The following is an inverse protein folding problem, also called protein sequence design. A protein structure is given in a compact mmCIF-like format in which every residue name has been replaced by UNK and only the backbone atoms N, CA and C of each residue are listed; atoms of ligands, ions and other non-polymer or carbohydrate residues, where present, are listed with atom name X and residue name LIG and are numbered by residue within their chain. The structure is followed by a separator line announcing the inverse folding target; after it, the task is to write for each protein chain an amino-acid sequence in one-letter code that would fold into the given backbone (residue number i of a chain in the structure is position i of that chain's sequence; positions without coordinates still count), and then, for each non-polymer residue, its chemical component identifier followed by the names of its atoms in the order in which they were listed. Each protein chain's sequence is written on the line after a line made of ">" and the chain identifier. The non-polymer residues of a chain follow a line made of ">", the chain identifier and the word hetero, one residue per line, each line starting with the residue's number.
data_IF_122089180921
#
_entry.id   IF_122089180921
#
_cell.length_a   1.000
_cell.length_b   1.000
_cell.length_c   1.000
_cell.angle_alpha   90.00
_cell.angle_beta   90.00
_cell.angle_gamma   90.00
#
_symmetry.space_group_name_H-M   'P 1'
#
loop_
_entity.id
_entity.type
_entity.pdbx_description
1 polymer ?
#
# COMPACT_ATOMS: atom_id res chain seq x y z
N UNK A 1 0.01 -42.88 -88.16
CA UNK A 1 0.57 -44.03 -86.88
C UNK A 1 1.87 -43.59 -86.95
N UNK A 2 2.83 -43.86 -86.35
CA UNK A 2 2.66 -43.79 -84.78
C UNK A 2 3.33 -42.69 -83.46
N UNK A 3 2.71 -42.32 -82.49
CA UNK A 3 3.53 -42.03 -81.71
C UNK A 3 4.11 -43.31 -80.86
N UNK A 4 5.27 -43.09 -80.08
CA UNK A 4 5.27 -42.62 -78.54
C UNK A 4 6.73 -41.91 -78.61
N UNK A 5 6.52 -40.86 -77.34
CA UNK A 5 6.92 -40.97 -75.46
C UNK A 5 8.28 -41.29 -75.38
N UNK A 6 8.79 -40.56 -74.76
CA UNK A 6 9.34 -40.84 -72.73
C UNK A 6 10.50 -39.60 -72.50
N UNK A 7 9.64 -39.34 -71.62
CA UNK A 7 10.17 -38.29 -70.14
C UNK A 7 11.64 -37.60 -70.05
N UNK A 8 12.09 -36.55 -69.36
CA UNK A 8 12.64 -36.00 -68.09
C UNK A 8 12.18 -35.59 -67.53
N UNK A 9 11.49 -35.17 -66.19
CA UNK A 9 12.02 -33.83 -65.34
C UNK A 9 13.45 -33.78 -65.24
N UNK A 10 14.03 -32.87 -64.22
CA UNK A 10 13.54 -31.53 -63.30
C UNK A 10 13.71 -30.46 -62.65
N UNK A 11 13.10 -29.94 -62.05
CA UNK A 11 14.06 -29.41 -61.27
C UNK A 11 12.96 -27.87 -60.62
N UNK A 12 13.10 -28.24 -59.15
CA UNK A 12 12.37 -27.18 -57.92
C UNK A 12 12.62 -25.67 -58.21
N UNK A 13 11.37 -24.93 -57.30
CA UNK A 13 11.29 -23.37 -57.63
C UNK A 13 10.34 -23.35 -56.05
N UNK A 14 10.59 -23.64 -55.42
CA UNK A 14 9.59 -23.67 -54.14
C UNK A 14 9.71 -21.97 -53.70
N UNK A 15 9.10 -20.60 -54.49
CA UNK A 15 8.89 -19.54 -53.99
C UNK A 15 7.98 -19.75 -52.94
N UNK A 16 8.50 -19.29 -51.73
CA UNK A 16 7.99 -19.11 -50.36
C UNK A 16 7.37 -17.98 -50.45
N UNK A 17 6.22 -17.76 -50.53
CA UNK A 17 5.64 -16.76 -50.20
C UNK A 17 5.20 -16.30 -49.08
N UNK A 18 6.00 -14.70 -48.59
CA UNK A 18 6.01 -14.55 -47.21
C UNK A 18 4.43 -13.85 -47.17
N UNK A 19 3.97 -14.38 -46.14
CA UNK A 19 2.94 -13.95 -45.46
C UNK A 19 3.04 -13.05 -44.53
N UNK A 20 2.84 -11.95 -45.09
CA UNK A 20 2.59 -10.53 -44.44
C UNK A 20 1.40 -11.05 -43.35
N UNK A 21 1.63 -10.98 -41.83
CA UNK A 21 0.54 -11.23 -40.58
C UNK A 21 0.42 -9.71 -40.51
N UNK A 22 -0.26 -8.87 -41.04
CA UNK A 22 -1.06 -7.86 -40.71
C UNK A 22 -1.99 -7.96 -39.92
N UNK A 23 -1.68 -7.86 -37.75
CA UNK A 23 -2.66 -8.10 -37.15
C UNK A 23 -3.40 -7.01 -37.08
N UNK A 24 -4.52 -6.98 -37.52
CA UNK A 24 -5.68 -6.04 -37.68
C UNK A 24 -6.31 -6.11 -36.12
N UNK A 25 -5.21 -5.37 -35.22
CA UNK A 25 -6.22 -5.17 -33.58
C UNK A 25 -7.70 -4.95 -33.87
N UNK A 26 -8.51 -5.37 -33.11
CA UNK A 26 -9.96 -4.76 -33.57
C UNK A 26 -10.04 -3.94 -32.40
N UNK A 27 -10.50 -2.95 -32.78
CA UNK A 27 -10.96 -1.64 -31.65
C UNK A 27 -11.67 -2.30 -30.33
N UNK A 28 -12.45 -3.25 -30.40
CA UNK A 28 -13.16 -3.95 -29.47
C UNK A 28 -12.24 -4.47 -28.30
N UNK A 29 -10.87 -4.73 -28.63
CA UNK A 29 -9.72 -5.58 -27.55
C UNK A 29 -9.09 -4.12 -26.72
N UNK A 30 -9.31 -2.77 -27.61
CA UNK A 30 -9.27 -1.55 -26.86
C UNK A 30 -10.64 -1.32 -25.58
N UNK A 31 -11.25 -1.28 -26.25
CA UNK A 31 -12.52 -0.91 -24.93
C UNK A 31 -12.78 -1.82 -23.88
N UNK A 32 -12.17 -2.97 -23.99
CA UNK A 32 -12.21 -3.98 -22.82
C UNK A 32 -11.17 -3.46 -21.43
N UNK A 33 -9.99 -2.82 -22.12
CA UNK A 33 -9.05 -2.58 -21.07
C UNK A 33 -9.53 -1.03 -20.40
N UNK A 34 -10.29 -0.08 -21.13
CA UNK A 34 -10.86 0.82 -20.51
C UNK A 34 -11.83 0.55 -19.53
N UNK A 35 -12.85 -0.26 -20.18
CA UNK A 35 -13.69 -0.98 -18.77
C UNK A 35 -13.25 -1.35 -17.65
N UNK A 36 -12.09 -1.67 -17.38
CA UNK A 36 -11.06 -2.15 -16.08
C UNK A 36 -10.56 -1.08 -15.05
N UNK A 37 -10.73 0.40 -15.21
CA UNK A 37 -10.00 1.20 -15.12
C UNK A 37 -10.56 1.24 -13.90
N UNK A 38 -10.13 0.42 -12.85
CA UNK A 38 -10.27 0.89 -11.50
C UNK A 38 -9.71 1.83 -10.74
N UNK A 39 -10.55 2.89 -10.28
CA UNK A 39 -9.57 4.12 -9.68
C UNK A 39 -9.41 3.49 -8.29
N UNK A 40 -8.35 3.16 -8.26
CA UNK A 40 -7.98 2.47 -6.20
C UNK A 40 -7.80 4.38 -5.42
N UNK A 41 -8.91 4.48 -4.90
CA UNK A 41 -8.41 5.71 -3.69
C UNK A 41 -7.22 5.21 -2.91
N UNK A 42 -5.96 6.19 -2.78
CA UNK A 42 -5.00 6.50 -2.46
C UNK A 42 -5.83 6.94 -1.43
N UNK A 43 -6.28 6.17 -0.12
CA UNK A 43 -6.47 6.55 1.25
C UNK A 43 -5.17 6.82 2.15
N UNK A 44 -5.17 8.05 2.78
CA UNK A 44 -4.42 8.56 3.76
C UNK A 44 -4.05 7.31 4.43
N UNK A 45 -2.60 6.77 4.57
CA UNK A 45 -2.16 5.46 5.03
C UNK A 45 -1.30 5.78 6.35
N UNK A 46 -1.76 5.46 7.28
CA UNK A 46 -0.47 5.32 8.73
C UNK A 46 0.18 3.53 8.51
N UNK A 47 1.03 3.55 8.56
CA UNK A 47 1.23 1.74 8.27
C UNK A 47 2.88 1.97 8.41
N UNK A 48 2.60 1.05 10.29
CA UNK A 48 4.26 1.09 10.16
C UNK A 48 5.31 0.17 9.23
N UNK A 49 6.33 0.61 9.60
CA UNK A 49 7.74 0.29 8.84
C UNK A 49 8.07 -1.34 8.98
N UNK A 50 7.13 -2.15 8.43
CA UNK A 50 8.12 -3.65 9.04
C UNK A 50 8.96 -4.15 8.75
N UNK A 51 10.35 -3.04 8.42
CA UNK A 51 11.47 -3.52 8.20
C UNK A 51 12.24 -2.75 10.00
N UNK A 52 11.75 -1.91 10.36
CA UNK A 52 11.84 -1.52 11.55
C UNK A 52 12.37 -2.57 12.59
N UNK A 53 13.05 -2.65 13.53
CA UNK A 53 12.85 -3.20 14.72
C UNK A 53 11.72 -3.30 15.40
N UNK A 54 11.38 -4.52 16.36
CA UNK A 54 9.95 -4.96 16.29
C UNK A 54 9.15 -4.01 17.57
N UNK A 55 10.20 -3.62 18.46
CA UNK A 55 10.27 -2.91 19.36
C UNK A 55 9.69 -1.10 18.94
N UNK A 56 9.78 -1.23 17.34
CA UNK A 56 9.59 -0.11 16.57
C UNK A 56 8.35 0.08 15.79
N UNK A 57 7.72 -0.89 15.67
CA UNK A 57 6.94 -1.14 14.66
C UNK A 57 5.28 -0.80 15.11
N UNK A 58 4.88 0.14 15.41
CA UNK A 58 3.58 0.82 16.22
C UNK A 58 2.44 -0.10 15.76
N UNK A 59 1.52 -0.25 16.47
CA UNK A 59 0.06 -1.25 15.93
C UNK A 59 -1.24 0.13 15.65
N UNK A 60 -1.36 -0.28 14.50
CA UNK A 60 -2.27 0.87 14.04
C UNK A 60 -3.81 0.14 13.67
N UNK A 61 -5.06 0.71 14.36
CA UNK A 61 -6.29 -0.01 14.09
C UNK A 61 -7.05 1.26 14.76
N UNK A 62 -8.42 0.80 13.88
CA UNK A 62 -9.52 1.71 13.66
C UNK A 62 -9.75 2.12 15.24
N UNK A 63 -10.22 3.20 15.56
CA UNK A 63 -11.76 3.20 16.92
C UNK A 63 -13.11 2.93 16.54
N UNK A 64 -13.86 3.12 17.57
CA UNK A 64 -15.08 3.20 17.00
C UNK A 64 -15.35 3.88 15.64
N UNK A 65 -15.50 4.63 15.73
CA UNK A 65 -15.85 5.85 14.65
C UNK A 65 -14.70 5.92 13.49
N UNK A 66 -14.09 4.87 13.29
CA UNK A 66 -12.82 4.99 12.17
C UNK A 66 -11.72 5.71 12.33
N UNK A 67 -11.69 6.45 13.27
CA UNK A 67 -10.24 7.66 13.29
C UNK A 67 -9.20 6.23 13.48
N UNK A 68 -8.23 6.22 12.88
CA UNK A 68 -6.83 6.02 13.44
C UNK A 68 -6.07 6.03 14.47
N UNK A 69 -6.26 4.89 14.96
CA UNK A 69 -5.58 4.71 16.82
C UNK A 69 -4.21 3.99 16.26
N UNK A 70 -3.13 4.79 16.44
CA UNK A 70 -1.59 4.05 17.18
C UNK A 70 -1.17 3.79 18.32
N UNK A 71 -1.14 3.07 18.62
CA UNK A 71 -0.44 1.94 20.08
C UNK A 71 0.67 2.22 19.60
N UNK A 72 1.39 3.16 20.44
CA UNK A 72 2.39 3.90 20.20
C UNK A 72 3.11 2.35 21.26
N UNK A 73 4.77 2.31 20.95
CA UNK A 73 5.64 1.47 21.61
C UNK A 73 6.19 1.64 23.12
N UNK A 74 6.44 0.53 23.95
CA UNK A 74 7.17 0.59 25.09
C UNK A 74 8.09 2.04 24.90
N UNK A 75 8.23 2.74 26.22
CA UNK A 75 9.17 4.06 25.92
C UNK A 75 10.44 3.39 26.53
N UNK A 76 11.34 3.71 25.98
CA UNK A 76 12.33 3.68 26.50
C UNK A 76 12.97 4.02 28.15
N UNK A 77 14.29 3.64 28.70
CA UNK A 77 14.76 3.97 29.84
C UNK A 77 14.36 5.79 29.71
N UNK A 78 15.29 6.78 28.72
CA UNK A 78 14.74 7.82 28.71
C UNK A 78 13.13 8.28 28.90
N UNK A 79 12.35 7.66 28.50
CA UNK A 79 10.47 7.97 28.35
C UNK A 79 10.65 7.75 26.49
N UNK A 80 11.29 7.86 25.66
CA UNK A 80 11.18 8.59 24.06
C UNK A 80 10.46 6.57 23.89
N UNK A 81 8.98 6.68 23.58
CA UNK A 81 8.41 5.62 22.04
C UNK A 81 8.73 6.02 20.88
N UNK A 82 9.84 5.26 20.77
CA UNK A 82 9.64 5.44 19.08
C UNK A 82 8.61 4.58 17.91
N UNK A 83 8.79 5.52 16.77
CA UNK A 83 7.46 4.74 16.12
C UNK A 83 7.87 4.59 14.51
N UNK A 84 7.78 3.85 13.98
CA UNK A 84 8.49 3.60 12.41
C UNK A 84 7.61 3.79 11.88
N UNK A 85 7.43 4.45 10.40
CA UNK A 85 6.22 4.29 9.26
C UNK A 85 7.17 4.21 8.81
N UNK A 86 6.76 3.08 7.44
CA UNK A 86 6.57 3.70 5.91
C UNK A 86 6.32 4.37 5.10
N UNK A 87 4.46 4.53 5.74
CA UNK A 87 3.99 6.17 5.36
C UNK A 87 3.21 6.55 6.65
N UNK A 88 2.45 7.92 6.98
CA UNK A 88 2.57 8.36 7.98
C UNK A 88 1.67 9.61 7.76
N UNK A 89 0.55 9.68 6.86
CA UNK A 89 0.04 10.66 6.16
C UNK A 89 -1.60 10.57 7.19
N UNK A 90 -2.12 11.93 7.91
CA UNK A 90 -3.23 12.33 8.41
C UNK A 90 -4.16 12.83 7.73
N UNK A 91 -5.30 12.52 7.46
CA UNK A 91 -6.37 12.95 6.85
C UNK A 91 -7.14 13.88 7.77
N UNK A 92 -8.11 14.70 6.95
CA UNK A 92 -8.94 15.62 7.97
C UNK A 92 -10.01 14.71 9.47
N UNK A 93 -9.91 13.04 9.55
CA UNK A 93 -10.63 12.84 10.27
C UNK A 93 -9.30 12.84 11.31
N UNK A 94 -8.09 12.98 11.20
CA UNK A 94 -7.12 13.09 12.24
C UNK A 94 -6.42 11.97 12.48
N UNK A 95 -5.48 11.43 13.77
CA UNK A 95 -5.74 10.56 14.16
C UNK A 95 -5.23 10.66 15.61
N UNK A 96 -5.38 9.48 16.41
CA UNK A 96 -4.93 9.18 17.63
C UNK A 96 -3.36 8.24 18.08
N UNK A 97 -2.56 9.31 18.41
CA UNK A 97 -1.67 8.35 19.57
C UNK A 97 -1.92 8.16 20.64
N UNK A 98 -2.03 6.80 20.92
CA UNK A 98 -2.67 6.02 22.43
C UNK A 98 -1.46 5.38 23.31
N UNK A 99 -1.63 7.18 24.33
CA UNK A 99 -0.53 6.77 25.12
C UNK A 99 -0.86 6.78 26.49
N UNK A 100 -1.90 6.23 26.60
CA UNK A 100 -2.94 5.73 27.69
C UNK A 100 -2.49 4.18 28.33
N UNK A 101 -2.14 4.12 29.83
CA UNK A 101 -2.40 2.75 30.19
C UNK A 101 -3.76 2.47 30.55
N UNK A 102 -5.10 3.23 30.83
CA UNK A 102 -6.36 3.10 31.19
C UNK A 102 -7.53 3.21 29.34
N UNK A 103 -8.50 3.31 29.73
CA UNK A 103 -9.35 3.46 28.89
C UNK A 103 -9.71 4.93 29.02
N UNK A 104 -9.91 5.46 27.64
CA UNK A 104 -9.63 6.96 28.01
C UNK A 104 -10.37 7.41 26.99
N UNK A 105 -11.07 8.84 26.99
CA UNK A 105 -12.25 9.82 26.23
C UNK A 105 -11.00 10.41 25.54
N UNK A 106 -11.34 10.14 23.73
CA UNK A 106 -10.79 10.96 23.24
C UNK A 106 -11.64 11.69 22.35
N UNK A 107 -11.32 13.12 22.23
CA UNK A 107 -12.11 14.11 21.00
C UNK A 107 -12.13 13.45 19.78
N UNK A 108 -11.44 13.10 18.75
CA UNK A 108 -11.62 12.42 17.84
C UNK A 108 -12.03 11.12 17.61
N UNK A 109 -11.88 10.42 18.71
CA UNK A 109 -12.14 8.72 18.45
C UNK A 109 -12.91 8.45 19.17
N UNK A 110 -13.31 8.99 20.14
CA UNK A 110 -14.82 8.54 21.23
C UNK A 110 -13.67 7.70 22.25
N UNK A 111 -14.32 6.69 23.15
CA UNK A 111 -13.34 5.86 23.80
C UNK A 111 -12.33 4.96 23.65
N UNK A 112 -11.37 5.19 23.35
CA UNK A 112 -10.20 4.21 23.69
C UNK A 112 -9.69 3.14 24.48
N UNK A 113 -9.18 2.21 24.36
CA UNK A 113 -9.09 1.22 25.23
C UNK A 113 -7.30 1.60 25.85
N UNK A 114 -6.95 1.00 26.96
CA UNK A 114 -5.91 0.80 27.70
C UNK A 114 -4.41 0.71 26.25
N UNK A 115 -3.44 1.05 25.94
CA UNK A 115 -2.59 0.53 25.51
C UNK A 115 -1.56 -0.50 25.81
N UNK A 116 -1.49 -1.42 25.33
CA UNK A 116 -1.02 -3.19 25.93
C UNK A 116 0.35 -2.91 25.80
N UNK A 117 1.04 -1.81 24.76
CA UNK A 117 2.59 -1.73 25.26
C UNK A 117 3.39 -0.97 26.26
N UNK A 118 1.89 0.07 27.15
CA UNK A 118 2.47 0.60 28.43
C UNK A 118 2.90 0.42 29.66
N UNK A 119 2.65 -1.15 29.50
CA UNK A 119 3.08 -2.07 31.19
C UNK A 119 3.69 -1.19 31.65
N UNK A 120 5.04 -0.77 31.32
CA UNK A 120 5.81 0.16 31.88
C UNK A 120 6.05 1.59 32.05
N UNK A 121 5.05 2.29 31.79
CA UNK A 121 5.28 3.43 31.71
C UNK A 121 4.18 4.00 30.49
N UNK A 122 3.88 5.42 30.57
CA UNK A 122 3.29 6.18 29.52
C UNK A 122 4.79 6.84 29.23
N UNK A 123 4.67 7.12 27.82
CA UNK A 123 5.90 7.32 26.84
C UNK A 123 6.10 9.38 27.61
N UNK A 124 7.35 10.02 27.71
CA UNK A 124 7.06 11.52 28.10
C UNK A 124 7.55 12.04 26.43
N UNK A 125 8.10 11.25 25.70
CA UNK A 125 8.38 11.69 24.17
C UNK A 125 7.90 10.45 23.18
N UNK A 126 6.92 11.30 22.31
CA UNK A 126 6.62 10.37 20.90
C UNK A 126 7.31 10.80 19.87
N UNK A 127 8.23 10.19 19.62
CA UNK A 127 8.55 9.76 18.25
C UNK A 127 8.35 9.15 17.07
N UNK A 128 7.54 9.82 16.12
CA UNK A 128 6.95 9.31 15.01
C UNK A 128 8.34 9.43 14.06
N UNK A 129 9.09 8.65 13.23
CA UNK A 129 9.80 8.37 12.48
C UNK A 129 9.23 7.85 10.97
N UNK A 130 9.55 8.79 10.04
CA UNK A 130 8.71 8.29 8.34
C UNK A 130 10.71 8.02 7.86
N UNK A 131 10.16 6.31 7.38
CA UNK A 131 11.36 5.52 7.03
C UNK A 131 11.00 5.79 5.49
N UNK A 132 10.38 6.69 4.74
CA UNK A 132 10.41 7.12 3.27
C UNK A 132 10.48 7.98 2.37
N UNK A 133 10.54 7.85 1.13
CA UNK A 133 11.02 8.91 -0.03
C UNK A 133 9.99 10.16 0.04
N UNK A 134 8.76 9.92 -0.11
CA UNK A 134 7.56 10.91 0.00
C UNK A 134 7.16 11.47 1.89
N UNK A 135 7.42 12.84 1.64
CA UNK A 135 7.11 13.66 2.85
C UNK A 135 5.72 13.02 3.17
N UNK A 136 5.36 13.07 4.36
CA UNK A 136 4.28 13.50 5.32
C UNK A 136 2.92 14.27 4.74
N UNK A 137 1.71 14.01 4.70
CA UNK A 137 0.63 14.76 4.19
C UNK A 137 0.23 15.10 5.75
N UNK A 138 0.14 15.74 6.37
CA UNK A 138 -1.31 16.26 7.81
C UNK A 138 -1.97 17.33 7.40
N UNK A 139 -3.37 16.60 7.73
CA UNK A 139 -4.26 17.50 6.94
C UNK A 139 -5.39 17.79 8.04
N UNK A 140 -5.28 16.72 9.26
CA UNK A 140 -5.61 16.99 10.20
C UNK A 140 -5.25 16.73 11.67
N UNK A 141 -5.88 16.87 12.43
CA UNK A 141 -5.36 16.70 13.72
C UNK A 141 -4.25 15.58 14.35
N UNK A 142 -3.47 15.28 15.23
CA UNK A 142 -3.20 14.50 16.00
C UNK A 142 -3.84 14.91 17.42
N UNK A 143 -4.02 13.66 17.97
CA UNK A 143 -4.61 13.49 19.45
C UNK A 143 -4.05 12.78 20.67
N UNK A 144 -3.58 12.71 21.16
CA UNK A 144 -2.39 11.94 22.28
C UNK A 144 -3.62 11.53 23.37
N UNK A 145 -4.01 10.34 23.21
CA UNK A 145 -4.79 9.44 24.45
C UNK A 145 -4.07 9.37 25.72
N UNK A 146 -4.42 10.33 26.58
CA UNK A 146 -3.72 9.72 28.11
C UNK A 146 -3.41 11.51 28.75
#
# INVERSE_FOLDING_TARGET
>A
MPAPVQDSSPSSGIGHTHSRLISRISAVSFSLWLASGVIQPVQAAIIADKSAPGGQQPTVIGTANGTPQINIQTPSAGGVSRNTYSQFDIDQQGAILNNSRKNTSTQLGGMVSANPWLAKGEAKIILNEVNARDPSKLNGYIEVAG
#
